data_IF_006197529097
#
_entry.id   IF_006197529097
#
_cell.length_a   1.000
_cell.length_b   1.000
_cell.length_c   1.000
_cell.angle_alpha   90.00
_cell.angle_beta   90.00
_cell.angle_gamma   90.00
#
_symmetry.space_group_name_H-M   'P 1'
#
loop_
_entity.id
_entity.type
_entity.pdbx_description
1 polymer ?
#
# COMPACT_ATOMS: atom_id res chain seq x y z
N UNK A 1 5.38 20.00 -12.16
CA UNK A 1 5.16 20.50 -10.83
C UNK A 1 3.76 19.58 -10.69
N UNK A 2 2.97 19.32 -11.35
CA UNK A 2 1.70 18.93 -11.68
C UNK A 2 1.65 17.21 -11.14
N UNK A 3 2.65 16.80 -11.93
CA UNK A 3 2.93 15.48 -11.39
C UNK A 3 3.45 15.07 -10.41
N UNK A 4 4.53 15.85 -9.97
CA UNK A 4 5.23 15.56 -8.18
C UNK A 4 3.49 15.74 -7.51
N UNK A 5 3.06 16.69 -7.29
CA UNK A 5 1.80 16.48 -6.92
C UNK A 5 0.52 15.61 -6.89
N UNK A 6 0.80 15.16 -7.80
CA UNK A 6 -0.16 13.83 -8.17
C UNK A 6 0.23 12.57 -7.51
N UNK A 7 1.74 12.09 -8.00
CA UNK A 7 2.37 11.17 -7.27
C UNK A 7 2.50 11.28 -5.94
N UNK A 8 2.60 12.39 -5.42
CA UNK A 8 2.89 12.55 -4.04
C UNK A 8 2.06 12.25 -3.18
N UNK A 9 0.19 12.90 -3.96
CA UNK A 9 -0.67 12.42 -3.03
C UNK A 9 -1.13 10.93 -3.20
N UNK A 10 -1.47 10.41 -4.51
CA UNK A 10 -1.41 8.92 -4.51
C UNK A 10 -0.60 8.10 -3.89
N UNK A 11 0.88 8.44 -3.54
CA UNK A 11 1.83 7.62 -2.62
C UNK A 11 1.32 7.86 -1.27
N UNK A 12 0.54 8.81 -0.67
CA UNK A 12 0.32 9.25 0.60
C UNK A 12 -1.16 8.33 0.97
N UNK A 13 -1.88 8.14 0.04
CA UNK A 13 -3.30 7.36 -0.26
C UNK A 13 -2.78 6.13 0.09
N UNK A 14 -1.87 5.74 -0.69
CA UNK A 14 -1.60 4.04 -0.66
C UNK A 14 -1.24 3.72 0.24
N UNK A 15 -0.08 4.58 1.11
CA UNK A 15 0.24 4.10 2.44
C UNK A 15 -0.90 4.40 3.84
N UNK A 16 -1.65 5.26 3.24
CA UNK A 16 -3.13 5.36 4.10
C UNK A 16 -3.67 4.00 4.13
N UNK A 17 -3.83 3.39 2.78
CA UNK A 17 -4.68 2.11 2.61
C UNK A 17 -3.89 0.78 3.12
N UNK A 18 -2.26 1.17 2.74
CA UNK A 18 -1.55 -0.08 3.42
C UNK A 18 -1.80 -0.14 5.03
N UNK A 19 -1.60 0.89 5.77
CA UNK A 19 -2.58 1.18 7.23
C UNK A 19 -3.81 0.39 7.88
N UNK A 20 -4.70 1.16 6.61
CA UNK A 20 -6.01 0.32 6.80
C UNK A 20 -6.15 -1.61 6.85
N UNK A 21 -5.48 -1.81 5.65
CA UNK A 21 -4.97 -3.15 5.17
C UNK A 21 -4.59 -4.12 6.62
N UNK A 22 -3.33 -3.34 7.13
CA UNK A 22 -2.86 -3.70 8.85
C UNK A 22 -4.15 -3.84 9.87
N UNK A 23 -4.57 -2.90 10.28
CA UNK A 23 -5.86 -2.83 10.70
C UNK A 23 -7.03 -3.88 10.95
N UNK A 24 -7.23 -4.78 9.72
CA UNK A 24 -8.31 -5.24 9.28
C UNK A 24 -7.79 -6.57 9.96
N UNK A 25 -6.31 -6.98 9.50
CA UNK A 25 -5.63 -8.20 10.16
C UNK A 25 -5.70 -8.24 11.48
N UNK A 26 -5.31 -7.05 12.30
CA UNK A 26 -4.84 -6.92 13.57
C UNK A 26 -5.80 -6.02 14.11
N UNK A 27 -6.78 -6.37 15.33
CA UNK A 27 -7.20 -5.83 16.53
C UNK A 27 -6.61 -4.19 17.04
N UNK A 28 -6.85 -2.68 16.50
CA UNK A 28 -6.07 -1.79 17.20
C UNK A 28 -5.89 -1.91 18.72
N UNK A 29 -4.40 -1.65 19.12
CA UNK A 29 -3.66 -1.72 19.97
C UNK A 29 -4.01 -0.01 20.55
N UNK A 30 -4.38 0.73 21.36
CA UNK A 30 -4.37 2.05 21.37
C UNK A 30 -2.97 2.52 22.33
N UNK A 31 -2.23 1.62 22.62
CA UNK A 31 -0.30 2.21 22.77
C UNK A 31 0.43 2.13 22.08
N UNK A 32 -0.05 1.71 20.63
CA UNK A 32 0.97 2.40 19.50
C UNK A 32 0.89 3.10 18.40
N UNK A 33 -0.60 3.68 18.74
CA UNK A 33 -1.15 4.91 17.41
C UNK A 33 -0.04 6.06 17.04
N UNK A 34 0.80 6.79 18.06
CA UNK A 34 2.03 7.67 17.97
C UNK A 34 2.97 6.88 17.12
N UNK A 35 3.38 5.50 17.03
CA UNK A 35 4.14 4.66 16.96
C UNK A 35 3.85 4.67 15.22
N UNK A 36 2.88 4.15 15.30
CA UNK A 36 2.14 4.02 13.89
C UNK A 36 2.58 4.91 12.78
N UNK A 37 2.12 5.71 13.88
CA UNK A 37 2.10 7.55 12.32
C UNK A 37 3.14 7.77 12.22
N UNK A 38 4.21 7.51 12.63
CA UNK A 38 5.58 7.85 12.71
C UNK A 38 6.17 7.26 11.58
N UNK A 39 5.99 5.85 11.82
CA UNK A 39 6.90 4.92 11.06
C UNK A 39 5.88 5.00 9.66
N UNK A 40 4.76 5.45 9.21
CA UNK A 40 3.97 5.58 8.01
C UNK A 40 4.61 6.79 7.89
N UNK A 41 4.79 8.17 8.13
CA UNK A 41 5.61 9.46 8.07
C UNK A 41 7.01 8.76 7.39
N UNK A 42 7.74 8.08 8.03
CA UNK A 42 8.71 7.70 7.96
C UNK A 42 8.85 6.91 6.33
N UNK A 43 8.22 6.09 6.52
CA UNK A 43 7.69 4.86 4.91
C UNK A 43 7.43 6.20 3.69
N UNK A 44 6.54 6.71 4.08
CA UNK A 44 6.35 7.96 3.01
C UNK A 44 7.05 9.08 2.49
N UNK A 45 8.04 9.57 3.42
CA UNK A 45 9.63 9.95 2.95
C UNK A 45 10.36 9.25 2.49
N UNK A 46 10.49 8.39 3.11
CA UNK A 46 11.93 7.13 2.24
C UNK A 46 11.29 6.71 0.91
N UNK A 47 10.01 6.19 0.48
CA UNK A 47 9.47 6.07 -0.65
C UNK A 47 9.52 7.01 -1.17
N UNK A 48 9.01 8.40 -1.05
CA UNK A 48 8.91 9.06 -2.38
C UNK A 48 10.51 9.77 -2.49
N UNK A 49 11.39 9.80 -1.24
CA UNK A 49 12.78 10.05 -1.76
C UNK A 49 13.17 9.01 -2.59
N UNK A 50 13.04 7.70 -2.11
CA UNK A 50 14.15 6.55 -3.32
C UNK A 50 13.22 6.99 -4.74
N UNK A 51 12.31 6.70 -4.47
CA UNK A 51 11.45 6.94 -6.18
C UNK A 51 12.08 7.82 -6.80
N UNK A 52 12.30 9.28 -6.71
CA UNK A 52 12.74 10.51 -7.02
C UNK A 52 14.16 10.21 -7.18
N UNK A 53 15.13 9.71 -6.51
CA UNK A 53 16.46 9.75 -6.93
C UNK A 53 17.10 8.46 -7.35
N UNK A 54 15.99 7.35 -7.62
CA UNK A 54 16.83 6.87 -7.92
C UNK A 54 16.01 5.63 -9.37
N UNK A 55 14.54 6.30 -9.45
CA UNK A 55 13.93 5.50 -10.61
C UNK A 55 14.44 4.04 -10.83
N UNK A 56 14.53 3.17 -10.07
CA UNK A 56 14.27 1.82 -10.20
C UNK A 56 13.77 1.02 -9.28
N UNK A 57 13.37 -0.33 -9.97
CA UNK A 57 12.00 -0.63 -9.95
C UNK A 57 12.10 -1.79 -8.58
N UNK A 58 13.66 -2.60 -8.56
CA UNK A 58 14.04 -3.14 -7.31
C UNK A 58 14.30 -2.20 -6.27
N UNK A 59 14.82 -1.47 -6.46
CA UNK A 59 14.92 -0.22 -5.08
C UNK A 59 13.20 -0.12 -4.15
N UNK A 60 12.17 0.40 -5.05
CA UNK A 60 11.14 0.31 -4.85
C UNK A 60 9.76 -0.90 -4.45
N UNK A 61 10.31 -2.11 -4.87
CA UNK A 61 9.93 -3.61 -4.32
C UNK A 61 10.86 -3.41 -2.97
N UNK A 62 11.92 -3.38 -2.56
CA UNK A 62 12.48 -3.33 -1.05
C UNK A 62 11.85 -2.60 -0.50
N UNK A 63 11.67 -1.19 -0.55
CA UNK A 63 11.41 -0.09 0.24
C UNK A 63 9.77 -0.25 0.58
N UNK A 64 8.94 -0.88 -0.25
CA UNK A 64 7.58 -1.31 -0.20
C UNK A 64 7.70 -2.75 0.88
N UNK A 65 8.09 -3.32 1.06
CA UNK A 65 8.09 -4.41 1.20
C UNK A 65 8.76 -4.40 2.88
N UNK A 66 9.89 -3.56 3.42
CA UNK A 66 10.09 -3.13 4.38
C UNK A 66 9.61 -1.83 5.38
N UNK A 67 8.89 -1.51 4.23
CA UNK A 67 8.11 -0.32 4.93
C UNK A 67 6.88 -0.89 5.39
N UNK A 68 6.12 -1.99 4.72
CA UNK A 68 5.08 -2.84 5.27
C UNK A 68 5.69 -3.45 6.48
N UNK A 69 6.39 -3.95 6.40
CA UNK A 69 6.84 -5.04 7.18
C UNK A 69 7.01 -3.94 8.60
N UNK A 70 7.46 -3.44 8.45
CA UNK A 70 7.91 -2.24 9.81
C UNK A 70 6.21 -1.88 10.56
N UNK A 71 5.57 -1.24 9.53
CA UNK A 71 4.17 -1.24 9.84
C UNK A 71 3.52 -2.24 10.71
N UNK A 72 3.84 -3.58 10.24
CA UNK A 72 3.21 -5.28 10.65
C UNK A 72 3.92 -5.76 12.07
N UNK A 73 5.14 -5.42 12.34
CA UNK A 73 5.77 -5.39 13.23
C UNK A 73 5.48 -4.56 14.24
N UNK A 74 4.45 -3.58 14.23
CA UNK A 74 4.37 -2.98 15.53
C UNK A 74 2.75 -3.67 16.11
N UNK A 75 2.48 -4.44 15.09
CA UNK A 75 1.20 -4.96 15.65
C UNK A 75 1.74 -6.57 15.97
N UNK A 76 2.11 -6.98 15.37
CA UNK A 76 2.73 -8.48 15.96
C UNK A 76 4.26 -8.82 16.09
N UNK A 77 4.13 -9.71 17.28
CA UNK A 77 6.03 -10.18 17.67
C UNK A 77 6.16 -11.03 16.76
N UNK A 78 5.12 -12.00 16.31
CA UNK A 78 5.51 -13.28 15.51
C UNK A 78 6.10 -12.74 14.20
N UNK A 79 7.54 -13.66 13.73
CA UNK A 79 8.28 -13.13 12.47
C UNK A 79 7.28 -13.99 11.92
N UNK A 80 6.63 -15.21 11.57
CA UNK A 80 5.76 -15.77 10.54
C UNK A 80 4.50 -15.01 10.28
N UNK A 81 3.62 -14.40 10.98
CA UNK A 81 2.47 -13.59 10.93
C UNK A 81 2.93 -12.62 10.16
N UNK A 82 4.29 -11.84 10.53
CA UNK A 82 4.64 -10.60 10.14
C UNK A 82 5.00 -10.94 8.51
N UNK A 83 5.70 -11.69 8.34
CA UNK A 83 6.13 -12.06 6.88
C UNK A 83 4.79 -12.13 6.14
N UNK A 84 3.90 -13.34 6.40
CA UNK A 84 2.57 -13.59 6.04
C UNK A 84 1.72 -12.48 5.24
N UNK A 85 1.79 -11.63 6.37
CA UNK A 85 0.60 -10.40 6.31
C UNK A 85 1.34 -9.53 5.61
N UNK A 86 2.60 -9.25 5.78
CA UNK A 86 3.42 -8.32 4.92
C UNK A 86 3.58 -8.86 2.99
N UNK A 87 3.89 -10.22 2.62
CA UNK A 87 3.59 -10.34 1.50
C UNK A 87 2.39 -10.16 0.87
N UNK A 88 1.24 -10.69 1.78
CA UNK A 88 -0.35 -10.63 1.21
C UNK A 88 -0.78 -9.00 1.23
N UNK A 89 -0.50 -8.24 1.91
CA UNK A 89 -0.45 -6.71 1.36
C UNK A 89 0.04 -6.12 0.17
N UNK A 90 1.31 -6.95 0.33
CA UNK A 90 2.23 -6.30 -1.03
C UNK A 90 1.77 -7.30 -2.29
N UNK A 91 1.56 -8.09 -2.12
CA UNK A 91 1.06 -8.96 -3.55
C UNK A 91 -0.69 -8.53 -3.75
N UNK A 92 -1.35 -7.92 -2.97
CA UNK A 92 -2.72 -7.39 -3.39
C UNK A 92 -2.51 -5.88 -4.08
N UNK A 93 -1.54 -4.87 -3.59
CA UNK A 93 -0.60 -3.45 -4.04
C UNK A 93 -0.32 -4.05 -5.94
N UNK A 94 0.78 -4.74 -5.72
CA UNK A 94 1.16 -5.16 -6.84
C UNK A 94 0.29 -5.94 -7.80
N UNK A 95 -0.51 -6.47 -7.37
CA UNK A 95 -1.51 -7.27 -8.14
C UNK A 95 -2.59 -5.99 -8.71
N UNK A 96 -2.79 -4.84 -8.05
CA UNK A 96 -3.80 -3.48 -8.55
C UNK A 96 -3.19 -2.83 -9.21
N UNK A 97 -1.53 -2.82 -9.60
CA UNK A 97 -0.91 -2.16 -10.19
C UNK A 97 -0.39 -3.08 -11.53
N UNK A 98 -0.55 -4.35 -11.84
CA UNK A 98 -0.47 -5.13 -13.15
C UNK A 98 -1.67 -4.80 -14.23
N UNK A 99 -2.72 -5.04 -12.84
CA UNK A 99 -4.13 -5.00 -13.47
C UNK A 99 -4.68 -3.60 -13.96
N UNK A 100 -4.26 -2.16 -13.26
CA UNK A 100 -4.48 -1.17 -13.78
C UNK A 100 -3.43 -0.74 -15.03
N UNK A 101 -2.46 -1.74 -14.95
CA UNK A 101 -1.43 -1.50 -16.16
C UNK A 101 -1.96 -2.08 -17.47
N UNK A 102 -2.35 -3.13 -17.12
CA UNK A 102 -3.21 -4.10 -18.19
C UNK A 102 -4.50 -3.66 -18.70
N UNK A 103 -4.95 -2.69 -17.96
CA UNK A 103 -6.15 -1.97 -18.29
C UNK A 103 -5.74 -0.29 -19.44
N UNK A 104 -4.56 -0.09 -19.12
CA UNK A 104 -4.10 0.91 -20.25
C UNK A 104 -3.02 1.01 -21.38
N UNK A 105 -2.73 -0.37 -20.89
CA UNK A 105 -1.65 -1.29 -22.36
C UNK A 105 -2.20 -0.98 -23.09
N UNK A 106 -3.88 -0.74 -23.82
CA UNK A 106 -4.33 -0.50 -24.88
C UNK A 106 -4.53 0.43 -25.59
N UNK A 107 -4.09 1.93 -24.88
CA UNK A 107 -4.27 3.15 -24.82
C UNK A 107 -2.69 3.78 -25.22
N UNK A 108 -2.33 3.08 -26.21
CA UNK A 108 -1.08 4.08 -26.36
C UNK A 108 -0.56 5.46 -26.74
N UNK A 109 -1.68 6.21 -26.50
CA UNK A 109 -1.00 7.97 -27.14
C UNK A 109 -1.16 8.64 -25.46
N UNK A 110 0.70 8.38 -25.49
CA UNK A 110 1.38 9.35 -24.84
C UNK A 110 0.91 9.70 -23.45
N UNK A 111 1.86 9.77 -22.84
CA UNK A 111 2.39 11.01 -21.13
C UNK A 111 1.57 11.50 -20.25
N UNK A 112 0.22 11.30 -20.65
CA UNK A 112 -1.06 11.47 -19.61
C UNK A 112 -1.58 10.29 -18.88
N UNK A 113 -0.99 9.22 -19.48
CA UNK A 113 -1.75 8.13 -18.97
C UNK A 113 -1.02 7.30 -17.20
N UNK A 114 0.43 7.61 -16.90
CA UNK A 114 0.87 7.26 -15.93
C UNK A 114 0.09 8.04 -14.53
N UNK A 115 -0.65 9.38 -14.50
CA UNK A 115 -1.29 9.75 -13.78
C UNK A 115 -2.27 9.25 -13.73
N UNK A 116 -3.04 8.20 -14.25
CA UNK A 116 -4.46 7.85 -14.62
C UNK A 116 -4.36 6.72 -14.22
N UNK A 117 -3.16 6.07 -14.37
CA UNK A 117 -3.09 4.72 -13.71
C UNK A 117 -2.20 5.00 -12.24
N UNK A 118 -1.86 5.74 -12.13
CA UNK A 118 -1.55 5.45 -10.27
C UNK A 118 -2.87 5.80 -9.79
N UNK A 119 -4.09 6.63 -10.29
CA UNK A 119 -5.20 6.69 -9.70
C UNK A 119 -5.71 5.96 -9.21
N UNK A 120 -6.29 5.66 -10.61
CA UNK A 120 -7.01 3.86 -10.83
C UNK A 120 -6.42 2.30 -9.97
N UNK A 121 -4.83 2.82 -9.77
CA UNK A 121 -4.25 1.14 -9.00
C UNK A 121 -4.75 2.12 -7.74
N UNK A 122 -5.02 3.07 -7.29
CA UNK A 122 -5.19 3.48 -5.77
C UNK A 122 -6.76 3.13 -5.32
N UNK A 123 -7.63 3.56 -6.70
CA UNK A 123 -9.16 3.49 -6.15
C UNK A 123 -9.38 1.33 -6.45
N UNK A 124 -8.39 0.95 -7.17
CA UNK A 124 -8.71 -0.44 -7.00
C UNK A 124 -8.11 -1.16 -5.76
N UNK A 125 -6.98 -0.49 -4.89
CA UNK A 125 -6.70 -1.36 -3.52
C UNK A 125 -7.38 -0.48 -2.58
N UNK A 126 -8.41 0.44 -2.52
CA UNK A 126 -9.46 0.55 -1.96
C UNK A 126 -10.79 -0.42 -2.18
N UNK A 127 -11.21 -0.31 -3.32
CA UNK A 127 -12.37 -1.63 -3.55
C UNK A 127 -11.61 -2.94 -3.17
N UNK A 128 -10.40 -3.26 -2.69
CA UNK A 128 -9.86 -4.84 -2.70
C UNK A 128 -9.88 -4.77 -1.05
N UNK A 129 -9.55 -3.54 -0.16
CA UNK A 129 -9.94 -3.00 1.07
C UNK A 129 -11.52 -3.45 2.07
N UNK A 130 -11.71 -2.62 0.93
CA UNK A 130 -13.56 -2.86 1.12
C UNK A 130 -14.14 -4.09 1.63
N UNK A 131 -13.39 -4.85 -0.06
CA UNK A 131 -13.94 -6.41 0.25
C UNK A 131 -13.30 -7.43 1.11
N UNK A 132 -12.27 -7.19 1.40
CA UNK A 132 -11.50 -7.97 2.40
C UNK A 132 -12.25 -7.47 4.28
N UNK A 133 -12.53 -6.31 3.70
CA UNK A 133 -13.06 -5.54 5.31
C UNK A 133 -14.14 -6.50 5.48
N UNK A 134 -15.01 -6.54 4.35
CA UNK A 134 -16.83 -7.36 4.53
C UNK A 134 -16.18 -8.62 4.65
N UNK A 135 -15.20 -9.72 3.67
CA UNK A 135 -15.12 -10.60 4.41
C UNK A 135 -15.09 -11.27 5.25
N UNK A 136 -13.66 -10.51 6.03
CA UNK A 136 -13.38 -10.55 7.89
C UNK A 136 -14.39 -10.77 8.12
N UNK A 137 -15.19 -9.58 8.77
CA UNK A 137 -16.63 -8.98 9.24
C UNK A 137 -17.54 -10.64 9.54
N UNK A 138 -17.91 -11.01 7.72
CA UNK A 138 -18.46 -11.80 7.47
C UNK A 138 -18.02 -13.11 8.55
N UNK A 139 -16.86 -13.62 8.28
CA UNK A 139 -16.61 -14.63 8.94
C UNK A 139 -16.05 -14.53 10.72
N UNK A 140 -16.18 -13.54 11.10
CA UNK A 140 -15.93 -13.32 12.58
C UNK A 140 -17.35 -13.04 13.20
N UNK A 141 -18.25 -13.09 12.06
CA UNK A 141 -19.62 -13.20 13.01
C UNK A 141 -20.68 -14.55 12.44
N UNK A 142 -19.25 -15.29 11.69
CA UNK A 142 -19.90 -16.96 11.70
C UNK A 142 -19.50 -17.85 12.46
N UNK A 143 -18.36 -17.12 13.29
CA UNK A 143 -18.30 -18.00 14.83
C UNK A 143 -18.86 -17.88 15.94
#
# INVERSE_FOLDING_TARGET
MLDFGISAITNFLRIYLIYRFVNIFFEKTEEKRERIFLVCICFYVTNTALFWIFHTVWINIICNLVGIGAIVRLYTKSLKTNLFVTASIYLINMGCDVASTMLFIQYEDGQRFDQVYEVVSVFMILVCLILAGKIITIHRNAE
#
